data_IF_549369435862
#
_entry.id   IF_549369435862
#
_cell.length_a   1.000
_cell.length_b   1.000
_cell.length_c   1.000
_cell.angle_alpha   90.00
_cell.angle_beta   90.00
_cell.angle_gamma   90.00
#
_symmetry.space_group_name_H-M   'P 1'
#
loop_
_entity.id
_entity.type
_entity.pdbx_description
1 polymer ?
#
# COMPACT_ATOMS: atom_id res chain seq x y z
N UNK A 1 4.00 7.51 10.47
CA UNK A 1 4.86 8.94 9.92
C UNK A 1 5.76 7.46 9.13
N UNK A 2 6.59 6.59 9.63
CA UNK A 2 8.01 6.18 9.08
C UNK A 2 7.10 4.60 8.00
N UNK A 3 5.90 4.31 8.28
CA UNK A 3 5.67 2.96 8.11
C UNK A 3 5.50 3.20 6.37
N UNK A 4 5.38 4.03 5.27
CA UNK A 4 5.33 4.29 3.88
C UNK A 4 7.02 4.03 3.26
N UNK A 5 7.86 4.12 4.24
CA UNK A 5 9.09 4.34 3.61
C UNK A 5 10.00 2.78 4.07
N UNK A 6 9.34 1.81 4.66
CA UNK A 6 9.09 0.50 5.34
C UNK A 6 8.72 0.02 3.80
N UNK A 7 8.13 0.05 2.83
CA UNK A 7 7.61 -0.91 1.71
C UNK A 7 8.93 -1.64 0.83
N UNK A 8 10.13 -1.06 0.95
CA UNK A 8 11.58 -1.32 0.61
C UNK A 8 12.25 -2.32 1.32
N UNK A 9 11.73 -3.33 2.83
CA UNK A 9 12.40 -4.06 3.60
C UNK A 9 12.72 -5.32 2.89
N UNK A 10 13.15 -5.86 3.51
CA UNK A 10 13.43 -7.58 2.85
C UNK A 10 12.35 -8.08 3.51
N UNK A 11 12.67 -9.36 2.81
CA UNK A 11 11.62 -10.27 3.52
C UNK A 11 11.65 -10.96 4.81
N UNK A 12 13.02 -10.99 5.55
CA UNK A 12 13.52 -11.31 6.86
C UNK A 12 12.89 -10.33 7.57
N UNK A 13 13.09 -8.94 7.71
CA UNK A 13 12.57 -8.22 8.21
C UNK A 13 11.17 -7.92 8.11
N UNK A 14 10.81 -8.39 6.94
CA UNK A 14 8.68 -8.26 7.26
C UNK A 14 8.60 -9.25 7.81
N UNK A 15 8.90 -10.60 7.81
CA UNK A 15 8.91 -12.08 8.35
C UNK A 15 9.26 -11.58 9.88
N UNK A 16 9.70 -10.68 10.64
CA UNK A 16 10.43 -10.59 11.72
C UNK A 16 9.41 -9.54 12.26
N UNK A 17 8.88 -8.48 11.79
CA UNK A 17 7.60 -7.71 12.30
C UNK A 17 6.52 -8.81 12.48
N UNK A 18 5.98 -9.36 11.11
CA UNK A 18 5.03 -10.15 11.44
C UNK A 18 4.75 -11.45 12.51
N UNK A 19 6.21 -11.75 13.19
CA UNK A 19 6.30 -12.54 14.17
C UNK A 19 5.80 -11.85 15.66
N UNK A 20 6.52 -10.42 15.44
CA UNK A 20 6.31 -9.80 16.46
C UNK A 20 5.16 -9.50 16.67
N UNK A 21 3.99 -8.87 15.59
CA UNK A 21 2.68 -8.74 15.93
C UNK A 21 2.03 -10.03 16.39
N UNK A 22 2.29 -11.43 15.63
CA UNK A 22 1.63 -12.48 15.90
C UNK A 22 2.09 -13.02 17.63
N UNK A 23 3.43 -12.54 18.17
CA UNK A 23 3.40 -12.86 19.69
C UNK A 23 2.77 -11.76 20.13
N UNK A 24 2.36 -10.39 20.01
CA UNK A 24 1.08 -9.65 20.51
C UNK A 24 -0.03 -9.89 20.42
N UNK A 25 -1.05 -10.29 19.59
CA UNK A 25 -1.83 -11.51 18.93
C UNK A 25 -1.90 -12.70 20.28
N UNK A 26 -1.06 -12.91 20.52
CA UNK A 26 -0.85 -14.20 21.18
C UNK A 26 -1.71 -14.10 22.54
N UNK A 27 -0.44 -13.04 22.99
CA UNK A 27 -0.41 -12.78 24.36
C UNK A 27 -1.87 -12.07 24.69
N UNK A 28 -2.64 -11.23 23.90
CA UNK A 28 -3.78 -10.46 24.38
C UNK A 28 -4.93 -12.13 24.41
N UNK A 29 -5.21 -12.56 23.29
CA UNK A 29 -6.31 -13.95 23.36
C UNK A 29 -5.87 -14.85 24.37
N UNK A 30 -4.42 -14.99 24.10
CA UNK A 30 -3.89 -16.18 25.61
C UNK A 30 -3.38 -17.57 24.28
N UNK A 31 -3.60 -17.27 23.03
CA UNK A 31 -3.45 -18.13 21.87
C UNK A 31 -2.28 -19.25 22.29
N UNK A 32 -1.98 -20.60 22.64
CA UNK A 32 -1.12 -21.47 22.11
C UNK A 32 -0.28 -21.28 21.31
N UNK A 33 1.40 -21.64 21.78
CA UNK A 33 1.89 -21.71 20.36
C UNK A 33 1.70 -22.33 18.65
N UNK A 34 1.17 -23.71 19.02
CA UNK A 34 0.78 -24.71 17.84
C UNK A 34 -0.36 -24.15 17.04
N UNK A 35 -1.53 -23.21 18.07
CA UNK A 35 -2.75 -22.95 17.13
C UNK A 35 -3.10 -21.96 16.38
N UNK A 36 -3.94 -21.65 15.27
CA UNK A 36 -3.09 -20.86 14.29
C UNK A 36 -3.92 -19.79 14.77
N UNK A 37 -2.99 -18.53 13.74
CA UNK A 37 -3.01 -17.30 14.51
C UNK A 37 -4.01 -16.58 14.00
N UNK A 38 -4.61 -17.26 12.50
CA UNK A 38 -5.77 -16.20 11.36
C UNK A 38 -7.19 -16.07 12.19
N UNK A 39 -7.39 -16.85 12.92
CA UNK A 39 -9.07 -16.32 13.81
C UNK A 39 -8.65 -15.38 14.53
N UNK A 40 -8.26 -15.45 15.08
CA UNK A 40 -7.51 -14.31 16.16
C UNK A 40 -7.47 -12.87 15.59
N UNK A 41 -6.89 -12.65 14.15
CA UNK A 41 -7.02 -11.17 13.87
C UNK A 41 -8.28 -11.08 13.05
N UNK A 42 -8.95 -11.92 12.69
CA UNK A 42 -10.16 -11.84 12.41
C UNK A 42 -11.31 -11.47 13.09
N UNK A 43 -11.18 -11.76 14.83
CA UNK A 43 -11.79 -11.44 15.31
C UNK A 43 -11.27 -10.15 16.08
N UNK A 44 -9.87 -9.90 15.93
CA UNK A 44 -9.52 -8.42 16.42
C UNK A 44 -9.30 -7.61 15.59
N UNK A 45 -10.74 -7.35 14.37
CA UNK A 45 -9.90 -6.73 13.28
C UNK A 45 -8.68 -6.44 12.62
N UNK A 46 -7.65 -7.42 13.45
CA UNK A 46 -6.27 -6.90 12.46
C UNK A 46 -5.99 -7.35 11.03
N UNK A 47 -5.81 -6.52 10.49
CA UNK A 47 -4.75 -6.60 9.21
C UNK A 47 -3.12 -7.23 9.68
N UNK A 48 -2.71 -7.97 9.11
CA UNK A 48 -1.49 -8.39 8.77
C UNK A 48 -0.60 -7.21 8.47
N UNK A 49 0.60 -6.93 9.29
CA UNK A 49 1.71 -5.68 8.90
C UNK A 49 1.81 -5.15 7.59
N UNK A 50 2.50 -6.20 6.73
CA UNK A 50 2.20 -6.33 5.22
C UNK A 50 1.48 -5.24 4.50
N UNK A 51 -0.05 -5.76 4.89
CA UNK A 51 -1.24 -5.06 3.99
C UNK A 51 -1.53 -3.37 4.37
N UNK A 52 -0.92 -3.24 6.21
CA UNK A 52 -0.91 -2.10 6.48
C UNK A 52 -0.32 -0.86 6.07
N UNK A 53 1.18 -1.96 5.66
CA UNK A 53 1.98 -0.52 4.81
C UNK A 53 1.89 -0.09 3.60
N UNK A 54 1.01 -1.08 2.52
CA UNK A 54 0.77 -1.13 1.55
C UNK A 54 -0.52 0.41 1.57
N UNK A 55 -1.76 0.18 2.32
CA UNK A 55 -2.44 0.83 2.67
C UNK A 55 -1.52 2.39 3.39
N UNK A 56 -1.07 2.11 4.10
CA UNK A 56 -0.50 3.21 4.24
C UNK A 56 0.36 4.38 3.65
N UNK A 57 1.06 3.43 3.00
CA UNK A 57 1.71 4.09 1.16
C UNK A 57 0.96 4.53 0.53
N UNK A 58 -0.21 4.28 0.11
CA UNK A 58 -1.22 4.21 -0.81
C UNK A 58 -1.86 5.41 -0.27
N UNK A 59 -2.08 5.83 1.14
CA UNK A 59 -2.76 6.92 1.62
C UNK A 59 -1.14 8.24 1.75
N UNK A 60 -0.62 7.86 1.63
CA UNK A 60 0.36 8.63 1.70
C UNK A 60 0.69 9.49 0.49
N UNK A 61 0.76 8.85 -0.78
CA UNK A 61 0.80 8.52 -2.20
C UNK A 61 -0.47 9.59 -2.39
N UNK A 62 -1.97 8.82 -2.00
CA UNK A 62 -2.71 9.85 -2.13
C UNK A 62 -3.10 11.25 -1.94
N UNK A 63 -2.45 11.42 -0.58
CA UNK A 63 -2.13 12.58 -0.32
C UNK A 63 -0.66 13.71 -0.97
N UNK A 64 -0.44 12.69 -0.96
CA UNK A 64 1.18 14.08 -2.18
C UNK A 64 0.41 14.43 -3.44
N UNK A 65 -0.22 13.28 -4.16
CA UNK A 65 -1.32 13.52 -5.82
C UNK A 65 -2.37 14.40 -5.78
N UNK A 66 -3.32 14.99 -4.07
CA UNK A 66 -4.31 15.67 -4.44
C UNK A 66 -3.72 17.00 -3.51
N UNK A 67 -2.94 16.76 -2.35
CA UNK A 67 -2.12 18.15 -2.11
C UNK A 67 -0.89 18.63 -2.45
N UNK A 68 -0.26 18.23 -3.46
CA UNK A 68 0.82 18.20 -4.44
C UNK A 68 2.15 18.38 -3.08
N UNK A 69 1.79 18.04 -2.07
CA UNK A 69 2.65 18.26 -0.67
C UNK A 69 2.87 16.83 -0.59
N UNK A 70 4.68 16.86 -0.59
CA UNK A 70 5.69 17.98 -0.50
C UNK A 70 6.24 17.83 -2.00
N UNK A 71 6.32 18.70 -2.60
CA UNK A 71 6.70 19.75 -4.07
C UNK A 71 7.67 18.52 -4.78
N UNK A 72 8.92 18.62 -3.87
CA UNK A 72 9.88 17.22 -4.26
C UNK A 72 9.65 16.00 -4.33
N UNK A 73 9.00 15.36 -3.90
CA UNK A 73 8.13 14.38 -4.31
C UNK A 73 7.27 14.06 -5.29
N UNK A 74 6.30 15.35 -5.01
CA UNK A 74 5.43 15.59 -6.72
C UNK A 74 5.77 15.38 -8.00
N UNK A 75 6.77 16.25 -7.86
CA UNK A 75 7.70 16.35 -9.53
C UNK A 75 8.05 15.64 -9.65
N UNK A 76 8.53 14.14 -8.61
CA UNK A 76 8.42 12.55 -9.23
C UNK A 76 7.46 11.82 -9.88
N UNK A 77 6.37 11.95 -9.75
CA UNK A 77 5.26 11.02 -10.38
C UNK A 77 4.60 11.94 -11.54
N UNK A 78 4.79 11.33 -12.53
CA UNK A 78 3.94 11.67 -14.21
C UNK A 78 2.85 10.51 -14.44
N UNK A 79 1.75 11.20 -14.80
CA UNK A 79 0.38 10.50 -15.19
C UNK A 79 0.60 10.14 -16.17
N UNK A 80 -0.09 8.92 -16.49
CA UNK A 80 -0.03 8.27 -18.16
C UNK A 80 -0.58 9.38 -19.15
N UNK A 81 -1.57 10.05 -18.67
CA UNK A 81 -2.67 11.15 -19.42
C UNK A 81 -1.46 12.70 -19.84
N UNK A 82 -0.43 12.57 -18.96
CA UNK A 82 -0.04 13.82 -19.59
C UNK A 82 1.30 13.26 -20.66
N UNK A 83 1.64 12.21 -20.62
CA UNK A 83 2.33 11.51 -21.80
C UNK A 83 1.67 10.75 -23.08
N UNK A 84 0.68 10.42 -23.16
CA UNK A 84 -0.31 9.55 -24.01
C UNK A 84 -1.80 10.17 -24.38
N UNK A 85 -1.65 11.31 -25.97
CA UNK A 85 -2.87 11.71 -26.21
C UNK A 85 -4.38 10.85 -25.85
N UNK A 86 -4.53 9.75 -26.43
CA UNK A 86 -5.36 8.78 -26.11
C UNK A 86 -5.53 7.90 -24.93
N UNK A 87 -6.00 8.24 -23.98
CA UNK A 87 -5.81 7.57 -22.64
C UNK A 87 -7.26 7.19 -22.22
N UNK A 88 -7.92 5.87 -21.72
CA UNK A 88 -8.95 5.64 -21.32
C UNK A 88 -9.18 6.59 -20.04
N UNK A 89 -10.57 6.77 -19.16
CA UNK A 89 -10.61 7.45 -18.28
C UNK A 89 -9.71 6.54 -16.86
N UNK A 90 -9.81 4.87 -17.39
CA UNK A 90 -9.46 4.77 -16.12
C UNK A 90 -7.71 4.49 -16.47
N UNK A 91 -7.07 4.64 -17.16
CA UNK A 91 -5.47 5.15 -17.19
C UNK A 91 -4.75 6.57 -16.78
N UNK A 92 -6.68 7.39 -17.13
CA UNK A 92 -6.14 8.65 -16.35
C UNK A 92 -5.16 8.81 -14.82
N UNK A 93 -6.00 8.18 -14.62
CA UNK A 93 -5.66 7.96 -13.00
C UNK A 93 -4.42 6.97 -12.96
N UNK A 94 -3.63 6.54 -13.38
CA UNK A 94 -2.66 5.92 -13.58
C UNK A 94 -0.96 6.45 -13.97
N UNK A 95 -0.14 6.07 -12.83
CA UNK A 95 1.17 6.64 -13.02
C UNK A 95 1.66 6.20 -13.88
N UNK A 96 2.99 6.79 -14.29
CA UNK A 96 3.99 6.57 -15.28
C UNK A 96 4.83 5.62 -14.25
N UNK A 97 5.75 4.82 -14.85
CA UNK A 97 6.65 4.10 -13.76
C UNK A 97 8.07 4.28 -14.89
N UNK A 98 8.85 5.19 -13.55
CA UNK A 98 9.81 5.47 -14.91
C UNK A 98 11.02 4.09 -15.02
N UNK A 99 11.32 4.21 -16.06
CA UNK A 99 12.18 2.79 -16.08
C UNK A 99 13.63 2.98 -14.96
N UNK A 100 13.77 1.87 -14.63
CA UNK A 100 14.73 1.25 -13.40
C UNK A 100 15.27 -0.24 -13.72
N UNK A 101 17.01 0.27 -13.48
CA UNK A 101 17.89 -0.76 -13.78
C UNK A 101 18.40 -1.17 -12.59
N UNK A 102 18.28 -0.67 -11.15
CA UNK A 102 18.74 -1.34 -10.04
C UNK A 102 17.81 -1.58 -8.90
N UNK A 103 17.93 -3.10 -7.93
CA UNK A 103 16.85 -3.42 -7.36
C UNK A 103 16.66 -2.66 -6.14
N UNK A 104 17.95 -1.44 -5.61
CA UNK A 104 17.78 -0.76 -5.12
C UNK A 104 16.58 0.72 -5.36
N UNK A 105 16.95 1.08 -6.46
CA UNK A 105 15.66 1.63 -7.10
C UNK A 105 14.22 1.43 -7.09
N UNK A 106 14.20 -0.10 -7.75
CA UNK A 106 12.80 -0.53 -7.92
C UNK A 106 12.19 -0.59 -6.52
N UNK A 107 13.10 -0.88 -5.49
CA UNK A 107 12.14 -0.99 -3.67
C UNK A 107 11.89 0.61 -3.31
N UNK A 108 12.33 1.71 -3.71
CA UNK A 108 12.46 3.06 -3.63
C UNK A 108 11.06 3.36 -3.39
N UNK A 109 10.70 4.08 -2.50
CA UNK A 109 9.34 4.80 -2.26
C UNK A 109 8.80 4.81 -3.97
N UNK A 110 8.78 5.52 -4.21
CA UNK A 110 8.58 6.24 -6.01
C UNK A 110 7.75 4.99 -7.01
N UNK A 111 9.35 4.06 -6.80
CA UNK A 111 8.91 3.10 -7.79
C UNK A 111 7.51 2.24 -7.34
N UNK A 112 8.00 2.10 -5.92
CA UNK A 112 7.29 0.94 -5.28
C UNK A 112 5.57 1.59 -5.26
N UNK A 113 5.58 2.62 -4.53
CA UNK A 113 4.12 3.24 -4.49
C UNK A 113 3.20 3.71 -5.73
N UNK A 114 4.02 4.11 -6.99
CA UNK A 114 3.46 3.78 -8.45
C UNK A 114 2.94 2.36 -9.02
N UNK A 115 4.10 1.27 -8.29
CA UNK A 115 3.18 0.37 -8.78
C UNK A 115 2.39 0.13 -8.02
N UNK A 116 1.94 0.08 -6.76
CA UNK A 116 0.97 -0.26 -5.94
C UNK A 116 -0.08 0.24 -6.52
N UNK A 117 -0.26 1.89 -6.67
CA UNK A 117 -1.29 2.46 -7.02
C UNK A 117 -1.86 1.97 -8.11
N UNK A 118 -0.87 1.76 -9.39
CA UNK A 118 -1.40 0.85 -10.84
C UNK A 118 -2.33 -0.43 -10.28
N UNK A 119 -1.74 -1.01 -9.36
CA UNK A 119 -2.55 -2.08 -9.26
C UNK A 119 -3.89 -2.03 -8.29
N UNK A 120 -4.53 -0.89 -7.80
CA UNK A 120 -5.99 -0.57 -7.10
C UNK A 120 -6.78 -0.66 -8.62
N UNK A 121 -8.00 -0.80 -8.43
CA UNK A 121 -9.13 -0.72 -9.09
C UNK A 121 -9.81 0.87 -9.39
N UNK A 122 -10.00 1.27 -10.29
CA UNK A 122 -10.66 2.58 -10.85
C UNK A 122 -11.51 3.24 -9.36
N UNK A 123 -11.99 2.48 -9.48
CA UNK A 123 -13.38 3.05 -8.48
C UNK A 123 -12.76 3.02 -7.09
N UNK A 124 -11.59 2.54 -6.54
CA UNK A 124 -11.40 3.46 -5.47
C UNK A 124 -10.65 4.24 -5.53
N UNK A 125 -9.44 4.42 -6.86
CA UNK A 125 -8.68 5.34 -7.34
C UNK A 125 -9.72 6.49 -7.64
N UNK A 126 -10.97 6.84 -7.88
CA UNK A 126 -11.88 7.62 -8.16
C UNK A 126 -12.32 8.15 -7.26
N UNK A 127 -12.16 8.01 -5.79
CA UNK A 127 -12.71 8.50 -5.03
C UNK A 127 -12.78 10.11 -4.91
N UNK A 128 -13.98 10.53 -4.42
CA UNK A 128 -13.72 12.17 -4.21
C UNK A 128 -13.27 12.35 -3.17
N UNK A 129 -12.81 12.04 -2.14
CA UNK A 129 -12.36 12.25 -0.79
C UNK A 129 -11.34 11.63 -0.17
N UNK A 130 -10.42 11.72 0.63
CA UNK A 130 -9.55 11.20 1.10
C UNK A 130 -9.77 9.91 2.28
N UNK A 131 -11.32 10.63 3.31
CA UNK A 131 -11.33 9.48 3.81
C UNK A 131 -12.21 7.94 3.20
N UNK A 132 -13.05 8.64 2.13
CA UNK A 132 -13.70 7.47 1.58
C UNK A 132 -12.48 6.49 0.66
N UNK A 133 -11.64 7.09 0.25
CA UNK A 133 -10.20 6.59 -0.24
C UNK A 133 -9.91 5.66 0.47
N UNK A 134 -9.72 6.22 1.65
CA UNK A 134 -9.31 5.29 2.81
C UNK A 134 -10.05 4.01 3.11
N UNK A 135 -11.08 4.13 3.23
CA UNK A 135 -12.22 2.96 3.91
C UNK A 135 -12.78 2.02 2.52
N UNK A 136 -12.51 2.75 1.51
CA UNK A 136 -12.41 1.39 0.09
C UNK A 136 -11.43 0.75 0.10
N UNK A 137 -10.26 1.28 0.55
CA UNK A 137 -9.28 0.78 0.20
C UNK A 137 -8.90 -0.83 1.54
N UNK A 138 -9.63 0.13 2.69
CA UNK A 138 -9.14 -0.51 3.76
C UNK A 138 -9.99 -2.35 3.44
N UNK A 139 -11.15 -1.98 2.77
CA UNK A 139 -12.80 -3.03 2.51
C UNK A 139 -11.83 -3.94 1.43
N UNK A 140 -11.01 -3.28 0.51
CA UNK A 140 -10.98 -4.26 -1.06
C UNK A 140 -9.94 -5.16 -0.13
N UNK A 141 -8.61 -4.46 0.47
CA UNK A 141 -7.51 -5.17 1.18
C UNK A 141 -8.07 -6.40 1.84
N UNK A 142 -8.95 -6.31 3.12
CA UNK A 142 -9.65 -7.22 3.81
C UNK A 142 -10.41 -8.01 2.77
N UNK A 143 -10.92 -7.60 1.64
CA UNK A 143 -11.46 -8.77 0.99
C UNK A 143 -10.06 -9.84 -0.13
N UNK A 144 -8.95 -9.25 -0.20
CA UNK A 144 -8.44 -9.93 -0.65
C UNK A 144 -7.22 -9.58 -1.60
N UNK A 145 -7.92 -8.00 -2.07
CA UNK A 145 -7.17 -6.70 -2.62
C UNK A 145 -5.21 -7.18 -2.18
N UNK A 146 -4.44 -7.70 -3.39
CA UNK A 146 -3.18 -7.87 -3.30
C UNK A 146 -2.65 -9.54 -2.61
N UNK A 147 -3.56 -10.07 -2.75
CA UNK A 147 -3.05 -11.68 -2.53
C UNK A 147 -3.48 -12.18 -4.31
N UNK A 148 -2.08 -12.90 -4.39
CA UNK A 148 -2.17 -13.48 -5.33
C UNK A 148 -1.33 -14.91 -5.10
#
# INVERSE_FOLDING_TARGET
YCAPLLNGITLEQSTRLQTAQNACVRYVYGVKRWEHITPFYNRARLLRLEDRRKILTLCFLYKILVTQCPSYLYEKYQFRSDLIPRVTRSHELLLNIPPHNTTTYAKSFLIASANLWNTVPYNILNSLSFKSFQASLQQAVSEGLFQA
#
